data_IF_442901225295
#
_entry.id   IF_442901225295
#
_cell.length_a   1.000
_cell.length_b   1.000
_cell.length_c   1.000
_cell.angle_alpha   90.00
_cell.angle_beta   90.00
_cell.angle_gamma   90.00
#
_symmetry.space_group_name_H-M   'P 1'
#
loop_
_entity.id
_entity.type
_entity.pdbx_description
1 polymer ?
#
# COMPACT_ATOMS: atom_id res chain seq x y z
N UNK A 1 26.61 11.69 14.08
CA UNK A 1 26.70 10.48 14.18
C UNK A 1 25.84 10.04 12.93
N UNK A 2 26.32 9.00 12.04
CA UNK A 2 26.29 8.75 10.96
C UNK A 2 24.25 8.26 11.02
N UNK A 3 23.55 9.06 10.44
CA UNK A 3 22.20 8.68 9.99
C UNK A 3 21.85 7.49 9.81
N UNK A 4 21.99 6.01 10.14
CA UNK A 4 21.31 5.07 8.83
C UNK A 4 20.23 5.27 8.19
N UNK A 5 20.74 5.15 6.84
CA UNK A 5 19.51 5.25 5.39
C UNK A 5 18.20 4.18 6.13
N UNK A 6 16.81 5.02 6.40
CA UNK A 6 15.95 4.53 6.35
C UNK A 6 15.48 3.30 6.00
N UNK A 7 14.93 1.99 6.28
CA UNK A 7 14.10 0.84 5.87
C UNK A 7 12.59 0.98 6.02
N UNK A 8 12.32 1.33 4.85
CA UNK A 8 10.72 1.26 4.74
C UNK A 8 10.11 -0.15 4.53
N UNK A 9 9.18 -0.26 5.34
CA UNK A 9 7.66 -1.06 5.00
C UNK A 9 6.47 -0.19 4.45
N UNK A 10 5.85 -0.14 2.80
CA UNK A 10 5.06 0.68 2.70
C UNK A 10 3.71 0.23 2.65
N UNK A 11 3.40 -0.96 3.04
CA UNK A 11 2.13 -1.50 3.41
C UNK A 11 2.07 -2.29 4.51
N UNK A 12 1.21 -1.90 5.60
CA UNK A 12 0.78 -2.59 6.57
C UNK A 12 -0.86 -2.62 6.80
N UNK A 13 -1.55 -3.29 7.77
CA UNK A 13 -2.41 -2.79 8.44
C UNK A 13 -2.38 -3.09 9.61
N UNK A 14 -2.98 -2.16 10.80
CA UNK A 14 -3.16 -2.67 12.60
C UNK A 14 -4.59 -3.36 12.92
N UNK A 15 -4.66 -4.43 13.41
CA UNK A 15 -6.33 -4.27 14.17
C UNK A 15 -5.92 -4.08 15.54
N UNK A 16 -6.82 -3.67 16.48
CA UNK A 16 -6.63 -3.37 17.96
C UNK A 16 -5.92 -2.81 18.21
N UNK A 17 -5.63 -2.95 19.75
CA UNK A 17 -6.24 -3.64 20.14
C UNK A 17 -7.97 -3.20 20.91
N UNK A 18 -8.70 -3.96 20.64
CA UNK A 18 -9.97 -3.88 20.57
C UNK A 18 -11.04 -3.70 21.77
N UNK A 19 -10.22 -3.33 22.61
CA UNK A 19 -10.68 -3.24 24.24
C UNK A 19 -10.74 -1.71 24.11
N UNK A 20 -9.63 -0.83 23.24
CA UNK A 20 -9.09 0.32 23.22
C UNK A 20 -9.83 0.91 21.78
N UNK A 21 -9.72 -0.08 20.84
CA UNK A 21 -9.78 -0.06 19.41
C UNK A 21 -10.90 -0.54 19.01
N UNK A 22 -12.43 -0.84 19.27
CA UNK A 22 -13.29 -1.00 18.82
C UNK A 22 -13.40 -1.13 17.70
N UNK A 23 -13.90 -2.36 16.47
CA UNK A 23 -14.19 -2.12 15.69
C UNK A 23 -16.08 -1.62 15.03
N UNK A 24 -16.37 -1.29 14.07
CA UNK A 24 -17.94 -0.13 13.97
C UNK A 24 -18.41 -1.57 13.63
N UNK A 25 -20.25 -1.72 14.45
CA UNK A 25 -21.02 -2.63 14.09
C UNK A 25 -21.42 -3.00 12.76
N UNK A 26 -20.89 -2.47 11.73
CA UNK A 26 -20.99 -2.76 10.22
C UNK A 26 -19.75 -3.50 9.66
N UNK A 27 -18.67 -3.17 10.86
CA UNK A 27 -17.27 -4.24 9.90
C UNK A 27 -17.95 -5.70 9.19
N UNK A 28 -17.51 -5.68 8.19
CA UNK A 28 -17.32 -6.76 6.68
C UNK A 28 -16.86 -7.96 7.60
N UNK A 29 -15.83 -7.84 8.70
CA UNK A 29 -15.52 -8.78 9.20
C UNK A 29 -14.30 -8.75 10.37
N UNK A 30 -14.14 -9.84 11.29
CA UNK A 30 -13.64 -9.52 12.43
C UNK A 30 -12.02 -10.33 12.69
N UNK A 31 -10.87 -9.52 12.06
CA UNK A 31 -9.82 -9.89 12.25
C UNK A 31 -9.76 -10.07 13.50
N UNK A 32 -8.46 -11.41 13.55
CA UNK A 32 -7.44 -11.30 14.74
C UNK A 32 -6.93 -9.84 14.99
N UNK A 33 -6.46 -9.50 16.27
CA UNK A 33 -5.70 -8.18 17.11
C UNK A 33 -4.33 -8.47 15.90
N UNK A 34 -4.08 -7.36 15.99
CA UNK A 34 -3.09 -7.67 15.53
C UNK A 34 -2.52 -5.74 15.83
N UNK A 35 -2.10 -5.43 16.59
CA UNK A 35 -2.06 -3.84 17.23
C UNK A 35 -0.32 -3.31 16.97
N UNK A 36 -0.80 -2.22 16.92
CA UNK A 36 0.76 -1.52 16.85
C UNK A 36 2.00 -1.74 17.30
N UNK A 37 1.83 -2.27 18.67
CA UNK A 37 3.23 -3.03 19.08
C UNK A 37 3.68 -4.39 18.68
N UNK A 38 2.65 -5.09 18.10
CA UNK A 38 2.75 -6.37 17.34
C UNK A 38 3.54 -5.79 15.67
N UNK A 39 3.44 -4.92 15.37
CA UNK A 39 3.74 -4.27 14.13
C UNK A 39 5.05 -4.10 14.01
N UNK A 40 5.40 -3.32 15.29
CA UNK A 40 6.91 -2.29 15.72
C UNK A 40 7.85 -3.81 15.84
N UNK A 41 7.24 -4.90 16.56
CA UNK A 41 7.96 -5.93 17.00
C UNK A 41 8.23 -6.76 15.88
N UNK A 42 7.37 -6.75 14.39
CA UNK A 42 7.76 -7.63 13.20
C UNK A 42 8.74 -6.43 12.59
N UNK A 43 8.32 -5.33 12.78
CA UNK A 43 9.35 -4.36 11.67
C UNK A 43 10.96 -4.79 12.43
N UNK A 44 10.98 -4.51 13.91
CA UNK A 44 12.25 -4.88 14.62
C UNK A 44 13.05 -6.22 14.41
N UNK A 45 12.25 -6.96 14.40
CA UNK A 45 13.33 -8.01 13.70
C UNK A 45 13.50 -7.99 12.00
N UNK A 46 12.73 -7.25 11.43
CA UNK A 46 12.93 -7.72 10.09
C UNK A 46 14.06 -6.51 9.49
N UNK A 47 14.75 -5.79 10.34
CA UNK A 47 15.19 -4.31 10.25
C UNK A 47 14.47 -3.34 9.44
N UNK A 48 13.48 -3.06 9.36
CA UNK A 48 12.53 -2.40 8.99
C UNK A 48 12.55 -0.85 10.21
N UNK A 49 13.00 0.42 9.49
CA UNK A 49 12.87 1.10 10.51
C UNK A 49 11.79 2.38 10.35
N UNK A 50 11.14 2.32 9.41
CA UNK A 50 9.87 3.13 8.61
C UNK A 50 9.01 2.14 8.53
N UNK A 51 7.39 3.29 8.35
CA UNK A 51 6.67 2.36 8.24
C UNK A 51 5.58 2.71 7.70
N UNK A 52 4.57 2.34 6.45
CA UNK A 52 3.32 3.05 6.26
C UNK A 52 1.94 2.08 6.36
N UNK A 53 1.10 2.68 7.29
CA UNK A 53 -0.17 1.84 7.86
C UNK A 53 -1.58 2.45 6.91
N UNK A 54 -2.11 1.48 6.34
CA UNK A 54 -3.12 1.73 5.83
C UNK A 54 -4.01 1.21 6.42
N UNK A 55 -5.10 2.19 6.35
CA UNK A 55 -6.44 2.42 7.15
C UNK A 55 -7.01 1.15 6.56
N UNK A 56 -7.06 0.06 8.17
CA UNK A 56 -7.82 -1.20 7.72
C UNK A 56 -9.11 -0.96 6.82
N UNK A 57 -10.15 -1.65 6.24
CA UNK A 57 -11.28 -1.38 5.39
C UNK A 57 -12.20 -1.67 6.45
N UNK A 58 -12.09 -2.57 7.34
CA UNK A 58 -13.05 -3.04 8.66
C UNK A 58 -13.42 -1.89 9.90
N UNK A 59 -12.36 -1.04 9.27
CA UNK A 59 -12.83 0.30 10.44
C UNK A 59 -12.97 1.54 10.18
N UNK A 60 -13.23 1.48 8.21
CA UNK A 60 -14.02 2.37 7.89
C UNK A 60 -13.79 3.99 8.11
N UNK A 61 -14.42 4.45 8.17
CA UNK A 61 -13.88 6.41 8.57
C UNK A 61 -13.83 6.12 9.56
N UNK A 62 -13.22 5.16 10.74
CA UNK A 62 -12.97 5.60 12.25
C UNK A 62 -11.12 5.41 11.69
N UNK A 63 -10.38 6.33 12.09
CA UNK A 63 -9.02 6.34 12.27
C UNK A 63 -8.47 6.26 13.81
N UNK A 64 -9.39 6.27 14.47
CA UNK A 64 -8.57 6.52 15.90
C UNK A 64 -7.43 5.36 16.39
N UNK A 65 -7.62 4.06 15.69
CA UNK A 65 -6.16 3.42 15.95
C UNK A 65 -4.79 3.45 14.96
N UNK A 66 -5.44 4.26 13.82
CA UNK A 66 -4.42 4.47 12.73
C UNK A 66 -3.61 5.80 13.52
N UNK A 67 -4.49 6.54 13.76
CA UNK A 67 -3.68 8.17 14.69
C UNK A 67 -3.20 8.04 15.28
N UNK A 68 -3.48 6.94 16.40
CA UNK A 68 -2.77 6.64 17.70
C UNK A 68 -1.62 6.16 17.60
N UNK A 69 -1.71 5.67 16.72
CA UNK A 69 -0.13 4.73 16.15
C UNK A 69 0.87 5.58 15.32
N UNK A 70 0.44 6.59 14.77
CA UNK A 70 1.03 7.32 14.29
C UNK A 70 1.76 8.40 15.29
N UNK A 71 0.65 9.01 16.15
CA UNK A 71 1.81 9.67 17.08
C UNK A 71 2.74 8.74 18.32
N UNK A 72 2.45 7.56 18.25
CA UNK A 72 3.53 6.57 19.19
C UNK A 72 4.64 6.31 17.82
N UNK A 73 4.27 6.13 17.00
CA UNK A 73 5.33 6.49 15.77
C UNK A 73 6.14 7.36 15.47
N UNK A 74 6.13 8.34 16.11
CA UNK A 74 7.18 9.54 16.40
C UNK A 74 7.90 9.87 15.19
N UNK A 75 6.97 9.83 13.90
CA UNK A 75 7.71 10.47 12.94
C UNK A 75 8.33 8.82 11.91
N UNK A 76 8.44 7.78 12.57
CA UNK A 76 8.90 6.62 12.24
C UNK A 76 8.05 6.37 10.65
N UNK A 77 6.49 6.32 11.11
CA UNK A 77 5.43 5.67 10.30
C UNK A 77 4.78 7.24 9.81
N UNK A 78 3.99 6.83 8.76
CA UNK A 78 3.11 7.44 7.62
C UNK A 78 1.83 6.89 7.56
N UNK A 79 0.45 7.45 7.77
CA UNK A 79 -0.50 6.93 7.44
C UNK A 79 -1.33 7.18 6.08
N UNK A 80 -2.24 5.72 5.54
CA UNK A 80 -2.68 6.35 4.62
C UNK A 80 -4.53 6.32 5.52
N UNK A 81 -4.91 7.46 4.92
CA UNK A 81 -6.63 7.25 5.06
C UNK A 81 -7.39 6.60 4.51
N UNK A 82 -8.78 6.07 4.94
CA UNK A 82 -10.09 6.14 4.23
C UNK A 82 -10.85 6.96 3.86
N UNK A 83 -11.61 7.95 3.23
CA UNK A 83 -12.64 8.87 3.11
C UNK A 83 -13.61 8.98 2.67
N UNK A 84 -14.45 9.66 3.24
CA UNK A 84 -15.71 10.37 1.93
C UNK A 84 -15.29 11.53 1.80
N UNK A 85 -15.69 12.04 0.72
CA UNK A 85 -15.52 13.14 -0.41
C UNK A 85 -16.18 14.36 0.82
N UNK A 86 -17.26 14.01 1.52
CA UNK A 86 -18.17 15.02 2.48
C UNK A 86 -16.79 14.84 3.94
N UNK A 87 -15.90 14.72 4.15
CA UNK A 87 -15.14 14.56 5.36
C UNK A 87 -14.37 15.99 5.60
N UNK A 88 -14.86 16.08 6.61
CA UNK A 88 -13.99 17.96 6.60
C UNK A 88 -12.82 18.10 6.71
N UNK A 89 -13.18 19.38 6.27
CA UNK A 89 -11.33 19.83 6.00
C UNK A 89 -10.31 19.95 7.31
N UNK A 90 -11.31 20.27 8.45
CA UNK A 90 -10.31 20.06 9.74
C UNK A 90 -10.21 18.99 9.76
N UNK A 91 -10.53 17.71 9.91
CA UNK A 91 -10.29 16.56 9.91
C UNK A 91 -8.74 16.00 9.07
N UNK A 92 -9.13 16.59 7.68
CA UNK A 92 -8.01 15.90 7.02
C UNK A 92 -6.78 16.80 7.36
N UNK A 93 -7.02 18.20 7.61
CA UNK A 93 -5.69 18.89 8.39
C UNK A 93 -5.15 18.63 9.51
N UNK A 94 -6.25 17.44 10.81
CA UNK A 94 -5.57 17.16 11.59
C UNK A 94 -4.55 15.68 11.16
N UNK A 95 -5.39 15.04 9.94
CA UNK A 95 -4.81 13.94 9.78
C UNK A 95 -3.39 14.23 8.88
N UNK A 96 -3.11 15.32 8.39
CA UNK A 96 -1.96 15.65 7.39
C UNK A 96 -1.29 16.10 8.82
N UNK A 97 -1.59 16.73 9.85
CA UNK A 97 -0.58 16.95 10.73
C UNK A 97 0.12 16.20 11.54
N UNK A 98 -0.91 15.43 11.58
CA UNK A 98 -0.22 13.57 12.14
C UNK A 98 0.65 12.69 11.21
N UNK A 99 0.66 13.31 10.13
CA UNK A 99 1.88 11.95 9.55
C UNK A 99 0.68 11.20 8.38
N UNK A 100 -0.44 11.60 8.10
CA UNK A 100 -1.15 11.21 7.48
C UNK A 100 -0.42 11.91 5.95
N UNK A 101 -0.53 11.03 5.00
CA UNK A 101 0.28 11.52 3.73
C UNK A 101 -0.82 10.79 2.37
N UNK A 102 -1.71 10.22 2.52
CA UNK A 102 -2.42 9.45 1.35
C UNK A 102 -3.56 9.10 1.94
N UNK A 103 -4.54 9.07 0.58
CA UNK A 103 -6.17 7.84 0.88
C UNK A 103 -5.82 6.61 0.13
N UNK A 104 -6.43 5.70 0.45
CA UNK A 104 -6.78 4.40 0.34
C UNK A 104 -8.09 4.30 -0.82
N UNK A 105 -8.49 4.08 -2.17
CA UNK A 105 -9.10 3.89 -3.10
C UNK A 105 -9.32 2.52 -3.48
N UNK A 106 -10.27 2.01 -2.11
CA UNK A 106 -10.63 0.52 -2.42
C UNK A 106 -11.61 0.10 -3.25
N UNK A 107 -11.02 -0.68 -4.41
CA UNK A 107 -11.91 -1.11 -6.08
C UNK A 107 -12.14 -2.63 -5.61
N UNK A 108 -11.88 -3.44 -4.59
CA UNK A 108 -11.56 -4.87 -4.47
C UNK A 108 -13.40 -5.23 -3.81
N UNK A 109 -14.19 -5.81 -5.00
CA UNK A 109 -15.38 -6.17 -4.86
C UNK A 109 -15.83 -6.96 -3.40
N UNK A 110 -15.02 -8.08 -3.39
CA UNK A 110 -15.02 -8.84 -1.98
C UNK A 110 -15.08 -7.58 -0.60
N UNK A 111 -14.96 -6.95 -0.72
CA UNK A 111 -14.11 -6.04 0.51
C UNK A 111 -15.57 -4.94 0.42
N UNK A 112 -16.90 -5.07 -0.54
CA UNK A 112 -18.38 -4.23 -0.60
C UNK A 112 -18.19 -3.14 -1.28
N UNK A 113 -16.36 -2.84 -2.46
CA UNK A 113 -16.75 -1.23 -3.47
C UNK A 113 -16.89 -2.31 -4.55
N UNK A 114 -17.67 -0.90 -5.40
CA UNK A 114 -17.08 -1.22 -6.33
C UNK A 114 -16.97 0.38 -7.04
N UNK A 115 -16.55 0.21 -9.01
CA UNK A 115 -16.04 1.56 -9.02
C UNK A 115 -16.65 2.73 -9.46
N UNK A 116 -16.54 3.96 -8.96
CA UNK A 116 -17.15 5.09 -9.22
C UNK A 116 -16.11 6.44 -9.75
N UNK A 117 -16.13 6.29 -10.84
CA UNK A 117 -15.41 7.58 -11.07
C UNK A 117 -15.39 8.63 -10.44
N UNK A 118 -16.75 9.03 -10.36
CA UNK A 118 -17.22 10.36 -9.77
C UNK A 118 -16.51 11.13 -8.27
N UNK A 119 -17.02 9.51 -7.89
CA UNK A 119 -16.19 9.95 -6.13
C UNK A 119 -14.71 9.28 -6.11
N UNK A 120 -14.05 8.46 -7.19
CA UNK A 120 -12.55 9.12 -7.40
C UNK A 120 -12.08 10.07 -7.73
N UNK A 121 -12.32 11.08 -8.80
CA UNK A 121 -12.39 12.19 -8.75
C UNK A 121 -12.41 13.09 -7.82
N UNK A 122 -13.66 13.01 -6.87
CA UNK A 122 -14.19 13.83 -5.99
C UNK A 122 -12.91 13.11 -4.67
N UNK A 123 -12.42 12.34 -4.62
CA UNK A 123 -11.37 11.76 -3.32
C UNK A 123 -10.07 12.52 -3.68
N UNK A 124 -9.60 12.59 -4.87
CA UNK A 124 -8.37 13.09 -5.11
C UNK A 124 -8.55 14.66 -5.52
N UNK A 125 -9.58 15.26 -5.37
CA UNK A 125 -9.47 16.41 -5.34
C UNK A 125 -9.42 16.94 -3.70
N UNK A 126 -10.18 16.83 -3.04
CA UNK A 126 -10.47 16.83 -1.73
C UNK A 126 -8.40 16.00 -1.05
N UNK A 127 -7.54 15.77 -1.58
CA UNK A 127 -6.14 15.75 -1.01
C UNK A 127 -5.22 16.19 -1.62
N UNK A 128 -5.79 16.93 -3.04
CA UNK A 128 -4.67 17.94 -3.76
C UNK A 128 -3.88 18.59 -2.84
N UNK A 129 -4.57 19.71 -2.14
CA UNK A 129 -3.84 20.64 -1.37
C UNK A 129 -3.00 20.19 -0.10
N UNK A 130 -3.01 18.84 0.28
CA UNK A 130 -1.76 18.31 1.22
C UNK A 130 -0.83 17.87 -0.01
N UNK A 131 -0.54 17.98 -0.82
CA UNK A 131 0.51 17.13 -1.60
C UNK A 131 0.43 15.15 -1.63
N UNK A 132 -0.71 14.51 -1.26
CA UNK A 132 -1.20 13.48 -0.43
C UNK A 132 -1.24 12.97 -1.80
N UNK A 133 -0.63 11.65 -1.55
CA UNK A 133 -1.25 10.64 -3.26
C UNK A 133 -2.07 9.70 -3.12
N UNK A 134 -3.19 9.42 -4.01
CA UNK A 134 -4.25 7.85 -4.01
C UNK A 134 -3.66 6.84 -3.87
N UNK A 135 -3.62 5.87 -3.14
CA UNK A 135 -3.45 4.79 -3.11
C UNK A 135 -4.85 4.08 -3.68
N UNK A 136 -4.14 2.79 -4.82
CA UNK A 136 -5.42 2.43 -5.74
C UNK A 136 -5.59 0.86 -5.80
N UNK A 137 -6.05 0.16 -5.32
CA UNK A 137 -6.32 -1.24 -4.64
C UNK A 137 -7.02 -1.84 -5.41
N UNK A 138 -7.12 -2.58 -7.01
CA UNK A 138 -8.11 -3.29 -7.16
C UNK A 138 -7.56 -4.36 -8.37
N UNK A 139 -8.91 -5.00 -9.11
CA UNK A 139 -8.27 -5.82 -10.31
C UNK A 139 -7.51 -4.60 -11.08
N UNK A 140 -6.51 -5.37 -12.12
CA UNK A 140 -6.05 -4.54 -12.97
C UNK A 140 -6.87 -3.67 -13.96
N UNK A 141 -8.06 -4.46 -14.43
CA UNK A 141 -9.42 -3.35 -15.01
C UNK A 141 -9.41 -1.75 -14.29
N UNK A 142 -9.76 -1.66 -13.04
CA UNK A 142 -10.81 -1.35 -11.74
C UNK A 142 -8.66 -0.31 -11.88
N UNK A 143 -7.85 -0.75 -11.62
CA UNK A 143 -6.65 0.40 -11.97
C UNK A 143 -6.40 1.07 -12.69
N UNK A 144 -6.67 0.62 -14.32
CA UNK A 144 -6.58 1.08 -15.35
C UNK A 144 -7.94 2.57 -15.14
N UNK A 145 -9.13 2.19 -14.65
CA UNK A 145 -9.87 2.84 -14.92
C UNK A 145 -9.95 4.07 -13.58
N UNK A 146 -9.34 3.63 -12.62
CA UNK A 146 -9.28 4.57 -11.98
C UNK A 146 -8.56 5.83 -12.12
N UNK A 147 -7.25 5.27 -12.53
CA UNK A 147 -5.77 5.94 -12.91
C UNK A 147 -6.27 7.11 -13.91
N UNK A 148 -7.34 6.43 -14.78
CA UNK A 148 -8.11 7.36 -15.92
C UNK A 148 -8.83 8.38 -14.81
N UNK A 149 -9.99 8.23 -14.47
CA UNK A 149 -10.69 8.91 -13.35
C UNK A 149 -9.78 9.77 -12.80
N UNK A 150 -8.65 9.39 -11.97
CA UNK A 150 -7.62 10.38 -11.29
C UNK A 150 -6.65 11.15 -12.17
N UNK A 151 -6.67 11.15 -13.64
CA UNK A 151 -5.34 11.62 -14.05
C UNK A 151 -5.36 12.94 -14.54
N UNK A 152 -5.95 13.80 -14.23
CA UNK A 152 -6.50 15.23 -14.51
C UNK A 152 -5.85 16.62 -13.54
N UNK A 153 -5.75 15.45 -12.41
CA UNK A 153 -5.77 16.37 -11.13
C UNK A 153 -4.30 16.50 -9.96
N UNK A 154 -3.48 16.23 -10.80
CA UNK A 154 -2.04 16.51 -10.63
C UNK A 154 -1.91 16.13 -9.09
N UNK A 155 -2.10 14.57 -8.83
CA UNK A 155 -1.87 13.97 -7.57
C UNK A 155 -1.16 12.66 -7.87
N UNK A 156 -0.32 12.16 -7.19
CA UNK A 156 0.65 11.09 -7.24
C UNK A 156 -0.81 9.61 -7.25
N UNK A 157 -0.46 9.07 -8.18
CA UNK A 157 -0.76 7.70 -7.90
C UNK A 157 0.13 6.61 -6.92
N UNK A 158 -0.62 5.71 -6.75
CA UNK A 158 0.31 4.39 -5.80
C UNK A 158 -0.44 3.24 -6.36
N UNK A 159 -0.41 2.28 -7.29
CA UNK A 159 -0.73 1.40 -7.70
C UNK A 159 -0.24 0.28 -6.38
N UNK A 160 -1.11 -0.50 -5.78
CA UNK A 160 -1.02 -1.51 -5.13
C UNK A 160 -0.98 -2.73 -5.30
N UNK A 161 0.21 -3.91 -4.49
CA UNK A 161 0.36 -5.57 -4.97
C UNK A 161 0.95 -5.61 -5.87
N UNK A 162 1.13 -5.13 -7.30
CA UNK A 162 1.63 -5.72 -8.46
C UNK A 162 0.47 -5.70 -9.24
N UNK A 163 -0.62 -4.60 -9.11
CA UNK A 163 -1.75 -4.64 -9.62
C UNK A 163 -2.50 -5.69 -9.50
N UNK A 164 -2.69 -6.60 -8.74
CA UNK A 164 -3.32 -7.74 -8.52
C UNK A 164 -3.21 -8.67 -9.98
N UNK A 165 -1.62 -8.76 -10.15
CA UNK A 165 -1.86 -9.56 -11.51
C UNK A 165 -1.40 -10.95 -11.43
N UNK A 166 -2.69 -11.70 -11.82
CA UNK A 166 -2.66 -12.98 -10.97
C UNK A 166 -1.52 -14.30 -12.01
N UNK A 167 -0.56 -14.71 -11.52
CA UNK A 167 -0.32 -15.35 -12.89
C UNK A 167 -1.04 -16.34 -13.78
N UNK A 168 -1.70 -17.19 -13.13
CA UNK A 168 -2.85 -17.53 -13.41
C UNK A 168 -3.73 -17.20 -14.71
N UNK A 169 -3.48 -16.13 -14.90
CA UNK A 169 -4.51 -15.04 -15.93
C UNK A 169 -4.10 -15.49 -17.63
N UNK A 170 -4.61 -16.35 -18.19
CA UNK A 170 -5.01 -16.36 -19.67
C UNK A 170 -4.06 -15.00 -20.27
N UNK A 171 -4.10 -13.40 -19.72
CA UNK A 171 -3.93 -12.35 -20.58
C UNK A 171 -2.75 -11.94 -19.66
N UNK A 172 -2.05 -12.71 -18.64
CA UNK A 172 -1.15 -11.92 -17.73
C UNK A 172 -0.38 -11.02 -18.56
N UNK A 173 0.50 -10.96 -19.81
CA UNK A 173 1.62 -10.35 -20.38
C UNK A 173 0.90 -8.96 -21.28
N UNK A 174 -0.22 -9.41 -21.46
CA UNK A 174 -1.39 -7.55 -21.66
C UNK A 174 -1.57 -6.90 -21.30
N UNK A 175 -1.85 -7.82 -19.98
CA UNK A 175 -2.05 -6.95 -18.46
C UNK A 175 -1.33 -6.40 -18.28
N UNK A 176 0.00 -6.84 -17.87
CA UNK A 176 1.11 -6.35 -18.07
C UNK A 176 1.51 -5.22 -18.56
N UNK A 177 1.76 -5.34 -19.75
CA UNK A 177 1.74 -4.13 -20.92
C UNK A 177 0.89 -3.09 -20.53
N UNK A 178 -0.57 -3.25 -20.05
CA UNK A 178 -1.14 -1.90 -19.65
C UNK A 178 -0.77 -1.02 -18.53
N UNK A 179 -0.56 -1.88 -17.38
CA UNK A 179 0.65 -1.57 -16.23
C UNK A 179 1.35 -0.90 -16.07
N UNK A 180 2.36 -1.50 -17.65
CA UNK A 180 3.80 -0.55 -17.68
C UNK A 180 3.33 0.30 -18.52
N UNK A 181 2.49 1.05 -19.02
CA UNK A 181 2.05 1.97 -19.95
C UNK A 181 1.93 3.07 -19.23
N UNK A 182 1.11 2.58 -17.89
CA UNK A 182 0.79 3.66 -16.94
C UNK A 182 1.54 4.00 -16.22
N UNK A 183 3.10 3.09 -15.74
CA UNK A 183 3.68 3.77 -14.57
C UNK A 183 5.02 4.28 -15.49
N UNK A 184 4.92 4.46 -16.76
CA UNK A 184 5.91 5.41 -17.66
C UNK A 184 5.40 6.81 -16.89
N UNK A 185 3.95 7.10 -16.43
CA UNK A 185 3.72 8.31 -16.27
C UNK A 185 4.20 8.69 -15.00
N UNK A 186 4.92 9.69 -14.96
CA UNK A 186 5.73 10.68 -13.59
C UNK A 186 5.17 10.38 -12.01
N UNK A 187 4.02 10.48 -12.17
CA UNK A 187 3.11 10.47 -11.44
C UNK A 187 2.62 9.10 -10.46
N UNK A 188 2.88 8.11 -11.35
CA UNK A 188 2.08 6.92 -11.02
C UNK A 188 3.68 5.73 -10.16
N UNK A 189 3.12 5.09 -9.60
CA UNK A 189 3.83 4.41 -8.34
C UNK A 189 3.47 2.97 -8.00
N UNK A 190 4.17 2.23 -8.10
CA UNK A 190 4.10 0.35 -7.62
C UNK A 190 4.07 0.36 -6.58
N UNK A 191 3.51 -0.27 -5.46
CA UNK A 191 3.93 -1.36 -4.73
C UNK A 191 4.36 -2.87 -5.29
N UNK A 192 5.74 -3.19 -5.07
CA UNK A 192 6.16 -4.47 -5.52
C UNK A 192 6.16 -5.52 -4.37
N UNK A 193 4.75 -5.57 -3.62
CA UNK A 193 4.32 -5.81 -2.19
C UNK A 193 3.53 -7.24 -2.80
N UNK A 194 3.03 -7.99 -1.93
CA UNK A 194 1.82 -9.13 -2.67
C UNK A 194 2.25 -9.82 -3.68
N UNK A 195 3.75 -10.45 -3.16
CA UNK A 195 3.99 -11.66 -4.66
C UNK A 195 3.03 -13.24 -4.55
N UNK A 196 2.57 -13.40 -3.08
CA UNK A 196 1.98 -14.05 -2.46
C UNK A 196 0.32 -14.22 -3.01
N UNK A 197 -0.16 -12.77 -3.15
CA UNK A 197 -1.14 -12.62 -3.49
C UNK A 197 -1.40 -13.10 -5.16
N UNK A 198 -0.32 -12.93 -6.01
CA UNK A 198 -0.23 -13.25 -7.45
C UNK A 198 0.04 -14.20 -7.95
N UNK A 199 0.70 -15.02 -6.78
CA UNK A 199 1.09 -16.34 -7.02
C UNK A 199 0.13 -17.30 -6.09
N UNK A 200 -0.78 -17.16 -5.30
CA UNK A 200 -1.61 -17.47 -4.36
C UNK A 200 -0.57 -18.81 -3.32
N UNK A 201 0.38 -17.63 -2.63
CA UNK A 201 1.32 -18.41 -2.18
C UNK A 201 2.67 -19.18 -2.57
N UNK A 202 2.41 -19.38 -3.88
CA UNK A 202 3.93 -19.81 -4.80
C UNK A 202 4.89 -18.76 -4.98
N UNK A 203 5.90 -18.63 -3.85
CA UNK A 203 6.68 -17.63 -3.55
C UNK A 203 8.06 -18.36 -4.28
N UNK A 204 8.04 -19.51 -5.19
CA UNK A 204 9.01 -20.21 -5.68
C UNK A 204 8.92 -20.28 -7.12
N UNK A 205 7.20 -19.42 -7.48
CA UNK A 205 7.52 -18.97 -9.08
C UNK A 205 8.26 -18.15 -9.91
N UNK A 206 8.87 -19.19 -10.86
CA UNK A 206 9.95 -17.76 -11.33
C UNK A 206 9.57 -16.62 -12.51
N UNK A 207 7.57 -16.90 -12.86
CA UNK A 207 7.10 -15.92 -13.27
C UNK A 207 6.81 -14.76 -12.26
N UNK A 208 7.04 -14.51 -11.03
CA UNK A 208 6.63 -13.78 -10.43
C UNK A 208 8.15 -12.74 -10.73
N UNK A 209 9.02 -13.10 -10.37
CA UNK A 209 10.09 -12.58 -10.83
C UNK A 209 10.26 -11.92 -11.84
N UNK A 210 10.22 -12.13 -12.76
CA UNK A 210 9.89 -11.98 -14.33
C UNK A 210 8.80 -10.54 -14.06
N UNK A 211 8.25 -11.11 -13.87
CA UNK A 211 6.51 -9.50 -13.26
C UNK A 211 7.02 -8.62 -12.49
N UNK A 212 7.41 -8.66 -11.46
CA UNK A 212 8.53 -7.91 -10.41
C UNK A 212 9.59 -6.41 -11.14
N UNK A 213 10.77 -7.59 -11.67
CA UNK A 213 11.68 -7.08 -12.24
C UNK A 213 11.14 -6.05 -13.95
N UNK A 214 10.09 -6.71 -14.11
CA UNK A 214 9.55 -5.51 -15.76
C UNK A 214 8.90 -4.57 -14.92
N UNK A 215 8.30 -4.63 -13.26
CA UNK A 215 7.75 -3.11 -12.86
C UNK A 215 8.51 -2.25 -12.61
N UNK A 216 9.58 -2.85 -11.67
CA UNK A 216 10.86 -1.98 -11.43
C UNK A 216 11.80 -1.30 -12.07
N UNK A 217 12.14 -2.23 -13.55
CA UNK A 217 12.41 -1.40 -14.91
C UNK A 217 11.79 -0.47 -15.50
N UNK A 218 10.52 -0.56 -15.10
CA UNK A 218 9.18 0.43 -15.78
C UNK A 218 9.56 1.54 -14.72
N UNK A 219 9.58 1.86 -13.63
CA UNK A 219 9.90 2.66 -12.90
C UNK A 219 10.50 2.70 -11.72
N UNK A 220 11.72 2.78 -12.14
CA UNK A 220 13.27 2.27 -11.36
C UNK A 220 13.33 3.35 -10.06
N UNK A 221 12.80 4.62 -10.08
CA UNK A 221 12.40 5.27 -9.34
C UNK A 221 11.51 5.85 -7.97
N UNK A 222 10.04 5.16 -8.62
CA UNK A 222 8.59 4.64 -7.85
C UNK A 222 8.46 3.41 -8.21
N UNK A 223 9.01 2.69 -7.57
CA UNK A 223 8.72 1.43 -7.39
C UNK A 223 8.50 1.31 -5.50
N UNK A 224 7.86 1.17 -4.87
CA UNK A 224 8.10 0.65 -3.33
C UNK A 224 7.77 -0.79 -2.76
N UNK A 225 8.17 -1.21 -1.34
CA UNK A 225 7.83 -2.37 -1.11
C UNK A 225 7.40 -2.55 0.16
N UNK A 226 6.43 -3.20 0.45
CA UNK A 226 5.78 -3.20 1.79
C UNK A 226 5.57 -5.06 2.12
N UNK A 227 5.08 -5.71 3.77
CA UNK A 227 4.88 -6.84 3.58
C UNK A 227 3.02 -7.29 3.33
N UNK A 228 2.86 -5.89 3.59
CA UNK A 228 1.20 -6.20 3.87
C UNK A 228 0.81 -7.12 5.11
N UNK A 229 1.64 -6.95 6.05
CA UNK A 229 1.53 -7.74 7.62
C UNK A 229 -0.15 -6.95 8.09
N UNK A 230 -0.78 -7.98 8.77
CA UNK A 230 -0.47 -9.13 8.79
C UNK A 230 -1.30 -10.22 8.35
N UNK A 231 -1.46 -9.73 6.83
CA UNK A 231 -1.53 -10.56 5.61
C UNK A 231 -2.91 -10.87 5.83
N UNK A 232 -4.27 -10.04 5.75
CA UNK A 232 -5.81 -9.91 5.71
C UNK A 232 -6.01 -10.78 4.46
N UNK A 233 -7.08 -11.29 4.70
CA UNK A 233 -7.71 -12.21 3.38
C UNK A 233 -7.32 -13.23 2.85
N UNK A 234 -6.37 -14.11 3.37
CA UNK A 234 -5.05 -14.74 2.47
C UNK A 234 -6.41 -16.13 2.54
N UNK A 235 -6.65 -16.84 1.22
CA UNK A 235 -7.17 -18.35 1.15
C UNK A 235 -5.48 -19.76 1.19
N UNK A 236 -4.43 -19.42 1.63
CA UNK A 236 -3.32 -20.03 1.64
C UNK A 236 -2.89 -19.75 2.61
N UNK A 237 -1.75 -20.48 3.41
CA UNK A 237 -0.81 -20.37 4.36
C UNK A 237 0.05 -18.71 4.34
N UNK A 238 -0.71 -18.10 5.78
CA UNK A 238 0.27 -16.77 5.77
C UNK A 238 1.66 -17.00 5.19
N UNK A 239 2.74 -15.97 4.72
CA UNK A 239 3.82 -15.82 4.15
C UNK A 239 4.45 -15.44 5.49
N UNK A 240 5.84 -15.94 5.72
CA UNK A 240 6.81 -14.97 6.82
C UNK A 240 7.36 -13.77 6.11
N UNK A 241 7.52 -12.89 6.91
CA UNK A 241 7.74 -11.48 6.17
C UNK A 241 9.11 -11.13 6.18
N UNK A 242 9.83 -12.14 6.35
CA UNK A 242 11.65 -12.14 6.45
C UNK A 242 11.70 -13.17 5.27
N UNK A 243 10.80 -13.91 5.12
CA UNK A 243 10.95 -14.47 3.64
C UNK A 243 10.31 -13.94 2.53
N UNK A 244 9.24 -12.90 2.73
CA UNK A 244 9.21 -11.90 2.01
C UNK A 244 10.26 -10.72 1.38
N UNK A 245 10.53 -10.21 1.73
CA UNK A 245 12.08 -9.66 2.49
C UNK A 245 13.10 -10.03 1.49
N UNK A 246 13.50 -11.20 1.43
CA UNK A 246 14.35 -12.27 1.44
C UNK A 246 13.99 -12.32 0.04
N UNK A 247 12.51 -12.90 -0.54
CA UNK A 247 11.86 -12.58 -1.63
C UNK A 247 12.58 -11.39 -2.78
N UNK A 248 11.90 -10.28 -2.23
CA UNK A 248 12.23 -9.64 -2.66
C UNK A 248 13.88 -9.28 -3.09
N UNK A 249 14.53 -9.59 -2.27
CA UNK A 249 16.17 -9.41 -2.43
C UNK A 249 16.88 -10.20 -3.97
N UNK A 250 16.11 -11.34 -3.87
CA UNK A 250 16.33 -12.17 -5.00
C UNK A 250 15.68 -12.13 -6.64
N UNK A 251 14.77 -11.43 -6.24
CA UNK A 251 13.90 -10.81 -7.46
C UNK A 251 14.57 -9.78 -8.05
N UNK A 252 14.65 -8.77 -7.43
CA UNK A 252 15.57 -7.36 -7.70
C UNK A 252 16.76 -7.69 -8.38
N UNK A 253 17.48 -8.40 -7.97
CA UNK A 253 18.80 -8.85 -8.53
C UNK A 253 20.24 -8.10 -8.61
N UNK A 254 20.12 -6.63 -8.03
CA UNK A 254 21.28 -5.62 -7.93
C UNK A 254 20.94 -4.55 -6.38
N UNK A 255 22.06 -4.34 -5.80
CA UNK A 255 21.56 -4.12 -4.47
C UNK A 255 21.37 -2.46 -4.89
N UNK A 256 21.64 -2.12 -5.65
CA UNK A 256 21.42 -0.64 -5.94
C UNK A 256 19.86 -0.20 -6.16
N UNK A 257 19.41 -1.10 -6.89
CA UNK A 257 17.58 -1.07 -6.88
C UNK A 257 16.99 -1.57 -5.72
N UNK A 258 17.50 -3.04 -4.74
CA UNK A 258 17.28 -2.87 -3.37
C UNK A 258 16.90 -1.90 -2.44
N UNK A 259 17.84 -1.26 -2.91
CA UNK A 259 18.44 0.45 -1.99
C UNK A 259 16.79 1.31 -2.12
N UNK A 260 17.19 1.13 -3.67
CA UNK A 260 16.34 1.92 -4.09
C UNK A 260 14.66 1.80 -3.87
N UNK A 261 14.31 0.67 -3.82
CA UNK A 261 12.47 0.19 -3.50
C UNK A 261 12.94 0.11 -2.01
N UNK A 262 13.56 -0.11 -1.27
CA UNK A 262 13.33 -0.24 0.57
C UNK A 262 13.71 0.96 0.96
N UNK A 263 14.43 2.24 0.25
CA UNK A 263 15.04 3.28 1.19
C UNK A 263 14.59 4.31 0.60
N UNK A 264 15.41 4.65 -0.91
CA UNK A 264 14.82 5.75 -1.35
C UNK A 264 13.97 6.62 -2.30
N UNK A 265 13.23 5.64 -2.60
CA UNK A 265 11.75 5.91 -3.26
C UNK A 265 10.61 6.22 -2.61
N UNK A 266 11.01 4.97 -0.91
CA UNK A 266 9.95 5.62 -0.03
C UNK A 266 9.89 6.67 0.64
N UNK A 267 11.06 7.25 0.58
CA UNK A 267 11.62 8.76 1.33
C UNK A 267 11.37 9.69 0.84
N UNK A 268 11.47 9.43 -0.81
CA UNK A 268 10.81 10.74 -1.77
C UNK A 268 9.27 10.72 -1.58
N UNK A 269 8.80 9.57 -1.22
CA UNK A 269 7.17 10.15 -1.38
C UNK A 269 6.92 10.54 0.02
N UNK A 270 7.37 9.82 1.23
CA UNK A 270 6.55 9.88 2.31
C UNK A 270 7.44 10.73 3.30
N UNK A 271 8.97 11.18 3.28
CA UNK A 271 9.28 12.17 4.04
C UNK A 271 8.62 13.77 4.07
#
# INVERSE_FOLDING_TARGET
>A
MSVSTPVWDCHTHIYGPYDRYPLPKEAVYVPEAAPFDALRAVHKSIGITHGVIVQAANYGPNHCALLAALDAGNGAYRGIAVISPEIPDEKLAMMAARGVKGIRIGLMSHLGNSFDAGKVRALVERIRPYGWHALIHGEPENVMAAADAAGHYGVKLVIDHMARLSLDAPDLTARLDDICTLLRHEHVWIKVSGVDRITKGRLDAPEAKAVLQRLVETAPKRAIWGTDWPHPNLTYPVPKDDALLSWLGSAVGDEAMLKAVLSENPASLYQ
#
